data_IF_851499884657
#
_entry.id   IF_851499884657
#
_cell.length_a   1.000
_cell.length_b   1.000
_cell.length_c   1.000
_cell.angle_alpha   90.00
_cell.angle_beta   90.00
_cell.angle_gamma   90.00
#
_symmetry.space_group_name_H-M   'P 1'
#
loop_
_entity.id
_entity.type
_entity.pdbx_description
1 polymer ?
#
# COMPACT_ATOMS: atom_id res chain seq x y z
N UNK A 1 -9.95 12.78 -0.52
CA UNK A 1 -10.15 12.40 -1.99
C UNK A 1 -9.06 11.77 -2.28
N UNK A 2 -9.10 10.52 -2.84
CA UNK A 2 -7.53 9.74 -3.79
C UNK A 2 -7.67 10.61 -4.96
N UNK A 3 -6.76 10.11 -5.28
CA UNK A 3 -6.16 10.58 -6.76
C UNK A 3 -5.80 9.68 -7.56
N UNK A 4 -4.95 8.60 -6.73
CA UNK A 4 -4.74 7.47 -7.67
C UNK A 4 -4.92 6.22 -7.18
N UNK A 5 -5.01 6.04 -6.03
CA UNK A 5 -5.21 4.84 -5.07
C UNK A 5 -6.80 5.06 -4.09
N UNK A 6 -7.09 3.73 -3.70
CA UNK A 6 -7.84 3.61 -2.94
C UNK A 6 -7.66 4.37 -1.42
N UNK A 7 -8.45 4.63 -0.64
CA UNK A 7 -8.67 4.99 1.11
C UNK A 7 -7.88 3.68 1.60
N UNK A 8 -7.96 2.26 1.13
CA UNK A 8 -7.82 1.24 1.74
C UNK A 8 -6.31 0.96 1.51
N UNK A 9 -6.08 1.34 -0.10
CA UNK A 9 -5.10 1.07 -0.64
C UNK A 9 -3.68 2.07 0.70
N UNK A 10 -3.93 3.38 0.28
CA UNK A 10 -3.44 4.68 1.08
C UNK A 10 -3.00 3.96 2.62
N UNK A 11 -4.19 3.29 3.17
CA UNK A 11 -3.94 2.76 4.74
C UNK A 11 -2.82 1.85 4.69
N UNK A 12 -3.30 0.92 3.98
CA UNK A 12 -2.54 -0.66 3.74
C UNK A 12 -0.53 0.10 3.42
N UNK A 13 -0.94 1.15 2.56
CA UNK A 13 0.96 0.98 2.37
C UNK A 13 1.11 1.73 3.33
N UNK A 14 0.66 2.81 4.45
CA UNK A 14 1.16 3.45 5.62
C UNK A 14 1.13 2.08 6.58
N UNK A 15 0.35 1.10 6.93
CA UNK A 15 0.25 0.15 7.70
C UNK A 15 1.27 -0.72 7.77
N UNK A 16 1.54 -0.71 6.63
CA UNK A 16 2.90 -1.74 6.31
C UNK A 16 4.36 -1.45 6.68
N UNK A 17 4.33 -0.06 5.86
CA UNK A 17 5.28 0.76 5.99
C UNK A 17 5.84 1.30 7.75
N UNK A 18 4.49 1.36 8.41
CA UNK A 18 5.11 1.49 9.95
C UNK A 18 5.39 0.59 10.46
N UNK A 19 4.62 -1.15 10.00
CA UNK A 19 5.30 -2.10 10.55
C UNK A 19 6.85 -2.30 10.44
N UNK A 20 7.39 -2.04 8.94
CA UNK A 20 8.55 -2.11 8.95
C UNK A 20 9.32 -1.53 9.65
N UNK A 21 8.86 -0.58 9.87
CA UNK A 21 9.91 0.46 11.11
C UNK A 21 10.56 -0.03 12.33
N UNK A 22 9.74 -1.50 12.57
CA UNK A 22 9.70 -1.90 14.09
C UNK A 22 9.73 -2.84 14.38
N UNK A 23 11.13 -3.90 14.73
CA UNK A 23 11.56 -4.90 14.65
C UNK A 23 10.94 -6.20 15.20
N UNK A 24 9.66 -7.11 14.23
CA UNK A 24 9.49 -7.83 14.70
C UNK A 24 8.27 -8.00 15.62
N UNK A 25 8.13 -7.15 15.87
CA UNK A 25 7.16 -6.40 16.93
C UNK A 25 5.75 -6.86 16.16
N UNK A 26 4.55 -7.60 17.13
CA UNK A 26 2.98 -7.77 16.69
C UNK A 26 2.47 -6.13 17.17
N UNK A 27 1.73 -5.69 16.85
CA UNK A 27 0.70 -3.94 16.44
C UNK A 27 -0.52 -4.64 16.63
N UNK A 28 -1.11 -4.40 17.69
CA UNK A 28 -2.78 -4.95 17.68
C UNK A 28 -3.04 -3.22 16.82
N UNK A 29 -4.49 -3.62 15.92
CA UNK A 29 -5.14 -2.61 15.61
C UNK A 29 -4.91 -0.85 16.39
N UNK A 30 -5.23 -1.11 17.56
CA UNK A 30 -5.70 0.06 18.14
C UNK A 30 -4.08 1.00 18.11
N UNK A 31 -3.34 0.10 18.31
CA UNK A 31 -1.81 0.57 18.36
C UNK A 31 -1.82 1.24 16.88
N UNK A 32 -1.84 0.24 15.59
CA UNK A 32 -1.36 1.32 14.32
C UNK A 32 -2.39 2.20 14.45
N UNK A 33 -3.54 2.32 14.73
CA UNK A 33 -4.40 3.43 14.57
C UNK A 33 -4.34 4.98 15.23
N UNK A 34 -3.65 4.34 17.07
CA UNK A 34 -3.02 5.72 17.57
C UNK A 34 -1.79 6.39 16.59
N UNK A 35 -0.68 5.62 15.97
CA UNK A 35 0.47 5.99 15.27
C UNK A 35 0.19 6.54 14.31
N UNK A 36 -1.15 6.49 13.32
CA UNK A 36 -1.12 6.73 12.23
C UNK A 36 -2.13 7.81 12.27
N UNK A 37 -3.23 7.98 13.35
CA UNK A 37 -4.07 9.10 13.76
C UNK A 37 -5.28 8.50 12.17
N UNK A 38 -5.91 6.94 12.13
CA UNK A 38 -7.04 6.75 11.45
C UNK A 38 -7.68 5.77 12.48
N UNK A 39 -9.23 5.51 12.16
CA UNK A 39 -9.50 4.82 13.06
C UNK A 39 -9.48 3.14 12.93
N UNK A 40 -9.59 3.13 14.07
CA UNK A 40 -9.03 1.61 14.46
C UNK A 40 -10.16 0.49 13.50
N UNK A 41 -11.49 0.44 13.51
CA UNK A 41 -11.96 -0.35 12.69
C UNK A 41 -11.80 -0.55 10.75
N UNK A 42 -10.97 0.94 10.49
CA UNK A 42 -10.26 0.97 9.20
C UNK A 42 -9.08 -0.02 9.41
N UNK A 43 -8.22 0.21 10.23
CA UNK A 43 -6.60 -0.75 10.15
C UNK A 43 -7.28 -1.94 10.26
N UNK A 44 -8.22 -2.50 11.21
CA UNK A 44 -8.30 -4.11 11.10
C UNK A 44 -8.84 -4.44 9.96
N UNK A 45 -9.75 -3.74 9.37
CA UNK A 45 -10.56 -4.05 7.53
C UNK A 45 -9.39 -4.18 6.74
N UNK A 46 -8.56 -3.27 6.69
CA UNK A 46 -7.21 -3.26 5.16
C UNK A 46 -6.39 -4.33 5.59
N UNK A 47 -5.65 -4.70 7.36
CA UNK A 47 -4.90 -5.35 7.69
C UNK A 47 -5.50 -6.80 7.48
N UNK A 48 -6.80 -7.04 7.83
CA UNK A 48 -7.14 -8.45 7.06
C UNK A 48 -7.38 -8.38 5.52
N UNK A 49 -7.45 -7.50 4.70
CA UNK A 49 -7.50 -7.91 3.41
C UNK A 49 -5.71 -7.67 2.76
N UNK A 50 -5.07 -7.33 4.10
CA UNK A 50 -3.60 -7.86 3.73
C UNK A 50 -3.27 -9.13 3.94
N UNK A 51 -4.19 -9.83 5.03
CA UNK A 51 -3.33 -11.28 4.85
C UNK A 51 -3.36 -12.37 4.31
N UNK A 52 -4.46 -12.65 3.41
CA UNK A 52 -4.54 -13.57 2.32
C UNK A 52 -2.95 -13.44 1.45
N UNK A 53 -2.47 -12.09 1.36
CA UNK A 53 -1.51 -11.98 0.45
C UNK A 53 -0.02 -12.48 0.90
N UNK A 54 -0.07 -12.65 2.13
CA UNK A 54 1.09 -13.11 3.26
C UNK A 54 2.10 -11.92 3.39
N UNK A 55 1.74 -10.83 2.97
CA UNK A 55 2.80 -9.53 3.26
C UNK A 55 2.29 -9.40 4.85
N UNK A 56 1.39 -9.54 5.17
CA UNK A 56 0.99 -9.20 6.81
C UNK A 56 0.44 -10.98 7.16
N UNK A 57 1.09 -11.01 8.47
CA UNK A 57 0.07 -12.07 9.09
C UNK A 57 -0.95 -11.41 10.66
N UNK A 58 -1.53 -12.32 11.18
CA UNK A 58 -2.27 -11.73 12.61
C UNK A 58 -1.76 -12.77 12.84
N UNK A 59 -1.94 -12.70 14.69
CA UNK A 59 -1.77 -13.42 15.89
C UNK A 59 -3.19 -13.16 16.89
N UNK A 60 -3.93 -14.39 16.69
CA UNK A 60 -4.82 -14.33 17.66
C UNK A 60 -4.50 -14.24 19.67
N UNK A 61 -5.56 -13.82 19.99
CA UNK A 61 -5.56 -13.57 21.42
C UNK A 61 -5.40 -12.48 22.18
N UNK A 62 -5.19 -12.57 23.66
CA UNK A 62 -5.12 -11.02 24.07
C UNK A 62 -3.49 -10.41 23.79
N UNK A 63 -2.48 -11.45 23.26
CA UNK A 63 -1.56 -10.26 22.91
C UNK A 63 -1.53 -10.52 21.53
N UNK A 64 -2.23 -10.41 20.29
CA UNK A 64 -2.30 -10.50 19.48
C UNK A 64 -2.28 -9.28 18.53
N UNK A 65 -2.16 -9.50 17.20
CA UNK A 65 -2.15 -8.55 16.67
C UNK A 65 -1.65 -8.61 15.29
N UNK A 66 -0.72 -7.29 14.22
CA UNK A 66 -0.51 -7.89 13.11
C UNK A 66 0.76 -7.62 12.88
N UNK A 67 1.40 -8.58 12.32
CA UNK A 67 3.62 -8.34 12.51
C UNK A 67 3.06 -8.50 10.86
N UNK A 68 4.63 -7.98 10.00
CA UNK A 68 5.22 -9.02 8.94
C UNK A 68 5.25 -9.75 8.57
N UNK A 69 4.62 -10.79 7.84
CA UNK A 69 4.80 -11.86 6.89
C UNK A 69 5.78 -12.17 6.14
N UNK A 70 6.56 -11.53 5.62
CA UNK A 70 7.95 -11.60 5.07
C UNK A 70 8.93 -10.80 5.17
N UNK A 71 10.24 -10.36 5.12
CA UNK A 71 11.27 -9.69 5.37
C UNK A 71 10.92 -8.20 4.67
N UNK A 72 11.46 -7.16 5.28
CA UNK A 72 11.53 -6.13 4.53
C UNK A 72 11.68 -5.81 2.95
N UNK A 73 12.69 -6.38 2.87
CA UNK A 73 13.72 -6.41 1.51
C UNK A 73 13.21 -6.43 0.33
N UNK A 74 12.06 -8.08 0.85
CA UNK A 74 11.22 -8.80 -0.43
C UNK A 74 9.95 -8.50 -0.70
N UNK A 75 9.50 -6.99 0.48
CA UNK A 75 8.32 -6.22 0.15
C UNK A 75 8.43 -5.24 -1.09
N UNK A 76 7.95 -5.25 -1.97
CA UNK A 76 8.30 -3.66 -2.36
C UNK A 76 6.82 -3.11 -2.16
N UNK A 77 6.36 -1.77 -2.76
CA UNK A 77 5.32 -1.12 -2.41
C UNK A 77 4.18 -1.67 -3.63
N UNK A 78 4.64 -1.82 -4.63
CA UNK A 78 3.81 -2.69 -5.88
C UNK A 78 3.15 -3.97 -5.00
N UNK A 79 3.18 -4.65 -4.25
CA UNK A 79 2.85 -5.79 -3.75
C UNK A 79 1.87 -5.42 -2.92
N UNK A 80 1.99 -4.37 -1.98
CA UNK A 80 0.58 -3.92 -1.27
C UNK A 80 -0.37 -2.96 -2.36
N UNK A 81 -0.04 -2.21 -3.04
CA UNK A 81 -1.28 -2.37 -3.95
C UNK A 81 -1.82 -3.11 -4.88
N UNK A 82 -1.00 -4.07 -4.93
CA UNK A 82 -1.59 -5.38 -5.62
C UNK A 82 -2.66 -6.09 -5.34
N UNK A 83 -2.33 -6.09 -3.85
CA UNK A 83 -2.78 -6.66 -3.03
C UNK A 83 -4.14 -6.44 -2.46
N UNK A 84 -4.19 -4.88 -2.58
CA UNK A 84 -5.79 -4.10 -2.19
C UNK A 84 -6.29 -3.99 -3.45
N UNK A 85 -5.73 -3.30 -4.35
CA UNK A 85 -6.90 -2.49 -5.28
C UNK A 85 -6.24 -3.10 -6.65
N UNK A 86 -5.50 -4.61 -6.65
CA UNK A 86 -5.09 -4.85 -8.16
C UNK A 86 -4.35 -4.05 -8.90
N UNK A 87 -4.39 -4.42 -9.79
CA UNK A 87 -3.37 -3.30 -10.70
C UNK A 87 -3.95 -2.71 -12.39
N UNK A 88 -4.94 -2.81 -12.25
CA UNK A 88 -5.73 -2.31 -13.12
C UNK A 88 -5.74 -0.75 -13.22
N UNK A 89 -5.37 0.20 -12.16
CA UNK A 89 -5.18 1.54 -12.20
C UNK A 89 -4.06 1.67 -13.08
N UNK A 90 -3.13 0.91 -13.43
CA UNK A 90 -2.12 1.01 -14.42
C UNK A 90 -2.28 0.90 -15.70
N UNK A 91 -3.20 0.45 -15.95
CA UNK A 91 -3.76 -0.18 -17.34
C UNK A 91 -5.26 1.03 -17.53
N UNK A 92 -5.85 1.68 -16.66
CA UNK A 92 -7.12 2.45 -16.89
C UNK A 92 -6.64 3.38 -17.55
N UNK A 93 -7.59 4.41 -18.30
CA UNK A 93 -7.59 5.60 -18.89
C UNK A 93 -7.74 6.52 -17.43
N UNK A 94 -6.72 7.98 -17.59
CA UNK A 94 -7.28 8.60 -16.23
C UNK A 94 -8.77 9.62 -16.53
N UNK A 95 -8.79 9.94 -18.24
CA UNK A 95 -10.02 10.45 -18.51
C UNK A 95 -11.40 9.18 -17.94
N UNK A 96 -11.56 8.21 -17.96
CA UNK A 96 -12.36 6.90 -17.59
C UNK A 96 -13.40 6.86 -19.01
N UNK A 97 -12.53 7.39 -20.00
CA UNK A 97 -13.15 6.35 -21.75
C UNK A 97 -13.10 5.01 -21.69
N UNK A 98 -13.49 4.13 -21.57
CA UNK A 98 -13.87 2.87 -21.80
C UNK A 98 -12.84 2.27 -22.93
N UNK A 99 -12.31 0.99 -22.99
CA UNK A 99 -11.41 0.61 -24.37
C UNK A 99 -10.50 1.71 -24.89
N UNK A 100 -9.69 2.49 -23.83
CA UNK A 100 -8.89 2.72 -24.62
C UNK A 100 -7.56 2.42 -24.91
N UNK A 101 -7.24 2.48 -25.87
CA UNK A 101 -6.32 1.81 -26.84
C UNK A 101 -5.30 2.48 -27.55
N UNK A 102 -3.92 1.55 -28.22
CA UNK A 102 -3.36 2.46 -29.13
C UNK A 102 -4.00 2.37 -30.35
N UNK A 103 -4.88 1.99 -30.62
CA UNK A 103 -5.61 1.79 -31.60
C UNK A 103 -6.88 3.10 -31.48
N UNK A 104 -7.73 3.44 -30.25
CA UNK A 104 -8.41 4.26 -30.28
C UNK A 104 -8.08 4.73 -29.22
N UNK A 105 -7.04 5.46 -29.20
CA UNK A 105 -6.11 6.30 -28.05
C UNK A 105 -7.44 7.60 -27.51
N UNK A 106 -7.06 8.27 -26.07
CA UNK A 106 -8.15 9.08 -25.96
C UNK A 106 -7.30 10.04 -25.89
N UNK A 107 -7.77 11.86 -25.72
CA UNK A 107 -6.46 12.70 -25.97
C UNK A 107 -5.09 12.83 -25.55
N UNK A 108 -5.36 11.63 -24.00
CA UNK A 108 -3.69 12.02 -23.44
C UNK A 108 -3.35 10.17 -22.87
N UNK A 109 -3.92 9.94 -24.05
CA UNK A 109 -2.90 8.21 -23.81
C UNK A 109 -1.88 7.56 -23.89
N UNK A 110 -0.59 8.94 -24.48
CA UNK A 110 0.78 8.53 -24.29
C UNK A 110 1.11 9.69 -22.97
N UNK A 111 0.75 10.45 -22.87
CA UNK A 111 1.50 11.34 -21.33
C UNK A 111 0.63 10.45 -20.22
N UNK A 112 -0.53 10.06 -20.08
CA UNK A 112 -0.69 8.93 -18.92
C UNK A 112 -0.09 7.85 -18.82
N UNK A 113 0.12 7.16 -19.87
CA UNK A 113 0.67 5.94 -20.01
C UNK A 113 2.13 5.61 -19.26
N UNK A 114 2.81 6.97 -20.34
CA UNK A 114 4.06 7.72 -19.46
C UNK A 114 4.27 7.58 -18.05
N UNK A 115 3.36 8.45 -17.42
CA UNK A 115 3.06 8.60 -16.00
C UNK A 115 3.08 6.96 -15.40
N UNK A 116 1.94 6.80 -15.66
CA UNK A 116 1.75 5.43 -15.12
C UNK A 116 2.72 4.52 -15.21
N UNK A 117 3.21 4.51 -16.02
CA UNK A 117 4.86 3.55 -16.37
C UNK A 117 5.87 4.05 -15.34
N UNK A 118 5.84 5.32 -15.04
CA UNK A 118 6.58 5.75 -14.16
C UNK A 118 6.41 5.42 -12.73
N UNK A 119 4.90 5.65 -12.68
CA UNK A 119 4.69 5.10 -11.08
C UNK A 119 4.57 3.59 -11.26
N UNK A 120 4.55 2.59 -11.85
CA UNK A 120 4.36 1.54 -11.96
C UNK A 120 6.18 0.93 -11.87
N UNK A 121 7.46 1.71 -12.40
CA UNK A 121 8.76 1.33 -11.99
C UNK A 121 8.90 2.03 -10.63
N UNK A 122 8.45 2.94 -9.90
CA UNK A 122 8.93 3.72 -8.70
C UNK A 122 8.29 2.74 -8.05
N UNK A 123 7.04 2.09 -7.70
CA UNK A 123 6.26 1.34 -6.68
C UNK A 123 7.46 0.24 -6.71
N UNK A 124 7.66 -0.44 -7.94
CA UNK A 124 8.30 -1.92 -8.07
C UNK A 124 9.70 -1.84 -7.53
N UNK A 125 10.63 -0.72 -7.52
CA UNK A 125 11.76 -0.67 -7.33
C UNK A 125 11.73 -0.64 -5.77
N UNK A 126 10.78 0.28 -5.51
CA UNK A 126 11.37 0.53 -4.00
C UNK A 126 10.42 -0.75 -3.21
N UNK A 127 11.39 -0.92 -2.02
CA UNK A 127 11.12 -2.58 -1.09
C UNK A 127 10.70 -0.82 0.47
N UNK A 128 10.05 -1.90 1.32
CA UNK A 128 10.32 -1.18 2.79
C UNK A 128 11.24 -1.38 3.57
N UNK A 129 12.46 -2.12 3.45
CA UNK A 129 13.94 -1.78 3.69
C UNK A 129 14.37 -0.44 3.08
N UNK A 130 14.43 0.05 1.88
CA UNK A 130 14.65 0.78 1.34
C UNK A 130 13.86 2.28 1.89
N UNK A 131 12.53 2.09 2.77
CA UNK A 131 12.34 3.30 3.16
C UNK A 131 12.15 3.28 4.30
N UNK A 132 12.56 2.32 5.25
CA UNK A 132 12.33 2.84 6.59
C UNK A 132 12.93 3.40 7.33
N UNK A 133 14.05 4.68 7.07
CA UNK A 133 14.54 5.04 7.88
C UNK A 133 13.24 6.74 7.21
N UNK A 134 13.33 6.99 6.15
CA UNK A 134 12.26 8.13 5.78
C UNK A 134 10.75 7.92 6.45
N UNK A 135 10.13 6.73 6.49
CA UNK A 135 8.92 6.04 7.00
C UNK A 135 8.96 6.75 8.14
N UNK A 136 10.03 5.98 8.90
CA UNK A 136 9.91 6.46 10.47
C UNK A 136 10.02 7.95 10.83
N UNK A 137 11.01 8.74 9.94
CA UNK A 137 10.83 10.24 9.73
C UNK A 137 9.52 11.08 10.17
N UNK A 138 8.64 10.27 8.99
CA UNK A 138 7.40 11.12 8.59
C UNK A 138 6.56 10.54 9.63
N UNK A 139 6.72 9.69 10.10
CA UNK A 139 5.27 8.80 11.00
C UNK A 139 5.84 9.68 12.37
N UNK A 140 7.24 9.66 12.60
CA UNK A 140 7.55 11.19 13.91
C UNK A 140 6.44 12.25 13.77
N UNK A 141 6.71 12.93 12.50
CA UNK A 141 5.88 14.24 12.31
C UNK A 141 4.67 14.58 12.28
N UNK A 142 3.72 13.15 12.39
CA UNK A 142 1.92 13.30 12.15
C UNK A 142 2.25 13.44 13.64
#
# INVERSE_FOLDING_TARGET
MTVFFSKACELGIQAVLFLSTKEKRIYNAEEVSKELKVPKEFVSKVMQILTPSGIVCSKKGKNGGFYLGKDPDSIKLIDIVEAIDGLEVFKSCVLGFPGCSIETPCPVHHQWGNLRDEAFKMLSEETLENLKEKTANKIASL
#
